data_IF_679593413167
#
_entry.id   IF_679593413167
#
_cell.length_a   1.000
_cell.length_b   1.000
_cell.length_c   1.000
_cell.angle_alpha   90.00
_cell.angle_beta   90.00
_cell.angle_gamma   90.00
#
_symmetry.space_group_name_H-M   'P 1'
#
loop_
_entity.id
_entity.type
_entity.pdbx_description
1 polymer ?
#
# COMPACT_ATOMS: atom_id res chain seq x y z
N UNK A 1 -5.81 -12.65 -16.22
CA UNK A 1 -5.34 -12.97 -15.35
C UNK A 1 -6.52 -12.48 -13.98
N UNK A 2 -7.47 -12.85 -13.85
CA UNK A 2 -8.42 -12.16 -12.51
C UNK A 2 -7.64 -12.76 -11.07
N UNK A 3 -7.06 -11.80 -10.48
CA UNK A 3 -6.46 -11.78 -9.05
C UNK A 3 -7.25 -11.75 -8.07
N UNK A 4 -7.94 -13.17 -7.43
CA UNK A 4 -9.01 -13.34 -6.83
C UNK A 4 -8.10 -13.94 -5.85
N UNK A 5 -7.94 -13.66 -4.30
CA UNK A 5 -7.53 -14.59 -2.87
C UNK A 5 -8.47 -14.30 -2.05
N UNK A 6 -8.68 -15.80 -1.20
CA UNK A 6 -9.14 -16.47 0.01
C UNK A 6 -8.65 -15.37 0.85
N UNK A 7 -9.71 -15.50 1.86
CA UNK A 7 -9.54 -14.57 3.30
C UNK A 7 -8.40 -15.47 4.08
N UNK A 8 -8.67 -16.92 3.89
CA UNK A 8 -7.38 -17.63 4.60
C UNK A 8 -6.48 -17.95 4.73
N UNK A 9 -6.24 -17.30 3.04
CA UNK A 9 -4.81 -17.51 2.51
C UNK A 9 -4.33 -15.80 3.02
N UNK A 10 -4.53 -14.82 3.08
CA UNK A 10 -4.18 -13.87 3.71
C UNK A 10 -3.82 -13.86 5.08
N UNK A 11 -4.73 -14.49 5.79
CA UNK A 11 -4.42 -14.47 7.44
C UNK A 11 -3.05 -15.32 7.81
N UNK A 12 -3.16 -16.24 7.01
CA UNK A 12 -1.59 -17.12 7.12
C UNK A 12 -0.27 -16.24 6.40
N UNK A 13 -0.05 -15.08 5.39
CA UNK A 13 1.03 -14.44 5.11
C UNK A 13 0.81 -12.79 5.75
N UNK A 14 1.75 -13.14 7.01
CA UNK A 14 2.62 -11.97 7.50
C UNK A 14 3.81 -12.18 6.84
N UNK A 15 4.20 -11.83 5.21
CA UNK A 15 4.90 -11.80 4.87
C UNK A 15 5.40 -10.15 5.48
N UNK A 16 6.94 -10.04 6.05
CA UNK A 16 7.39 -8.77 5.67
C UNK A 16 6.98 -7.86 4.50
N UNK A 17 7.09 -8.47 3.42
CA UNK A 17 7.15 -7.42 2.05
C UNK A 17 5.67 -7.89 1.65
N UNK A 18 4.29 -7.51 2.49
CA UNK A 18 3.08 -7.63 1.96
C UNK A 18 3.01 -6.32 1.63
N UNK A 19 3.58 -5.24 1.92
CA UNK A 19 3.27 -3.92 1.17
C UNK A 19 3.73 -3.33 -0.21
N UNK A 20 4.67 -4.43 -0.76
CA UNK A 20 4.99 -5.14 -2.33
C UNK A 20 3.99 -5.63 -2.81
N UNK A 21 3.04 -6.42 -2.32
CA UNK A 21 2.69 -7.43 -3.56
C UNK A 21 1.01 -6.27 -4.14
N UNK A 22 0.83 -7.13 -5.19
CA UNK A 22 -0.23 -6.50 -6.15
C UNK A 22 -1.55 -6.49 -5.22
N UNK A 23 -2.44 -5.43 -5.09
CA UNK A 23 -3.93 -5.25 -4.54
C UNK A 23 -4.76 -6.31 -5.27
N UNK A 24 -5.62 -7.25 -4.71
CA UNK A 24 -6.50 -8.22 -4.90
C UNK A 24 -7.75 -8.23 -4.57
N UNK A 25 -8.41 -8.53 -5.37
CA UNK A 25 -9.73 -8.70 -4.59
C UNK A 25 -10.04 -9.89 -3.76
N UNK A 26 -10.56 -9.79 -2.69
CA UNK A 26 -10.99 -10.64 -2.04
C UNK A 26 -12.56 -11.44 -1.89
N UNK A 27 -12.74 -12.44 -2.31
CA UNK A 27 -14.06 -12.87 -2.41
C UNK A 27 -14.26 -13.60 -1.65
N UNK A 28 -15.03 -13.10 -0.40
CA UNK A 28 -15.43 -14.12 1.14
C UNK A 28 -16.59 -15.05 0.76
N UNK A 29 -16.51 -16.23 0.18
CA UNK A 29 -16.87 -17.16 -0.65
C UNK A 29 -18.40 -17.68 0.60
N UNK A 30 -18.10 -17.53 1.96
CA UNK A 30 -18.50 -18.29 3.14
C UNK A 30 -19.48 -17.67 3.87
N UNK A 31 -20.08 -15.46 3.17
CA UNK A 31 -20.99 -15.04 4.21
C UNK A 31 -21.47 -14.33 3.08
N UNK A 32 -21.72 -14.42 2.25
CA UNK A 32 -23.33 -13.64 1.52
C UNK A 32 -24.60 -14.25 2.33
N UNK A 33 -25.19 -13.28 2.88
CA UNK A 33 -26.40 -14.13 2.93
C UNK A 33 -27.35 -13.83 2.47
N UNK A 34 -27.83 -14.36 2.30
CA UNK A 34 -28.84 -15.34 1.42
C UNK A 34 -30.06 -13.58 0.25
N UNK A 35 -30.15 -13.25 1.77
CA UNK A 35 -31.07 -11.77 1.61
C UNK A 35 -30.67 -10.74 0.99
N UNK A 36 -29.08 -10.89 0.65
CA UNK A 36 -28.54 -9.65 -0.06
C UNK A 36 -28.31 -9.56 -1.69
N UNK A 37 -29.15 -10.32 -2.03
CA UNK A 37 -29.06 -11.12 -3.88
C UNK A 37 -29.73 -10.03 -4.33
N UNK A 38 -29.17 -8.86 -4.75
CA UNK A 38 -28.87 -8.38 -6.46
C UNK A 38 -28.25 -7.03 -6.20
N UNK A 39 -27.58 -7.05 -5.78
CA UNK A 39 -26.42 -5.91 -6.05
C UNK A 39 -25.57 -5.77 -7.56
N UNK A 40 -25.25 -4.41 -7.99
CA UNK A 40 -24.21 -4.42 -9.36
C UNK A 40 -23.07 -5.10 -9.10
N UNK A 41 -22.58 -5.33 -7.89
CA UNK A 41 -21.09 -5.94 -7.29
C UNK A 41 -21.06 -7.71 -7.54
N UNK A 42 -21.81 -7.97 -8.07
CA UNK A 42 -21.98 -9.83 -8.49
C UNK A 42 -22.17 -9.54 -10.19
N UNK A 43 -21.85 -8.27 -10.88
CA UNK A 43 -22.39 -8.45 -12.12
C UNK A 43 -20.91 -8.72 -12.81
N UNK A 44 -20.73 -9.79 -13.67
CA UNK A 44 -19.63 -9.91 -14.17
C UNK A 44 -18.70 -8.73 -14.74
N UNK A 45 -19.25 -7.50 -15.09
CA UNK A 45 -18.87 -6.28 -15.70
C UNK A 45 -17.98 -5.39 -14.16
N UNK A 46 -18.78 -5.70 -13.30
CA UNK A 46 -18.60 -4.97 -12.15
C UNK A 46 -17.23 -5.30 -11.63
N UNK A 47 -16.65 -7.12 -11.84
CA UNK A 47 -15.77 -7.68 -11.18
C UNK A 47 -14.65 -7.52 -12.72
N UNK A 48 -14.93 -7.13 -13.31
CA UNK A 48 -13.90 -7.36 -14.55
C UNK A 48 -13.29 -5.53 -13.97
N UNK A 49 -14.22 -4.57 -13.90
CA UNK A 49 -13.81 -3.13 -13.77
C UNK A 49 -12.96 -3.48 -12.52
N UNK A 50 -13.67 -3.69 -11.13
CA UNK A 50 -13.15 -3.84 -9.92
C UNK A 50 -11.68 -4.51 -10.01
N UNK A 51 -10.91 -5.87 -11.38
CA UNK A 51 -10.32 -6.19 -11.60
C UNK A 51 -9.30 -5.54 -12.09
N UNK A 52 -9.76 -4.73 -13.10
CA UNK A 52 -8.86 -3.47 -13.52
C UNK A 52 -8.08 -2.17 -12.32
N UNK A 53 -9.61 -2.25 -11.75
CA UNK A 53 -8.88 -0.73 -10.92
C UNK A 53 -7.94 -1.53 -9.89
N UNK A 54 -7.21 -2.67 -9.53
CA UNK A 54 -6.82 -3.43 -8.50
C UNK A 54 -5.35 -3.50 -9.38
N UNK A 55 -5.38 -3.77 -10.86
CA UNK A 55 -4.13 -3.58 -11.32
C UNK A 55 -3.77 -2.56 -11.57
N UNK A 56 -4.00 -1.20 -11.89
CA UNK A 56 -3.97 -0.27 -12.04
C UNK A 56 -3.42 0.51 -10.28
N UNK A 57 -4.08 0.34 -9.27
CA UNK A 57 -3.58 0.58 -8.14
C UNK A 57 -2.21 0.11 -7.76
N UNK A 58 -2.03 -1.06 -7.90
CA UNK A 58 -1.04 -1.94 -8.19
C UNK A 58 0.15 -1.27 -8.61
N UNK A 59 0.19 -0.96 -10.11
CA UNK A 59 1.18 -0.67 -11.02
C UNK A 59 1.54 0.94 -10.11
N UNK A 60 0.31 1.58 -10.20
CA UNK A 60 0.69 2.91 -9.19
C UNK A 60 1.04 2.83 -8.14
N UNK A 61 0.97 2.05 -7.05
CA UNK A 61 1.71 1.80 -5.82
C UNK A 61 2.93 1.40 -6.03
N UNK A 62 3.34 0.14 -7.15
CA UNK A 62 4.44 -0.31 -7.51
C UNK A 62 5.74 1.33 -7.79
N UNK A 63 5.22 1.74 -8.48
CA UNK A 63 5.72 3.18 -9.38
C UNK A 63 6.03 4.07 -8.77
N UNK A 64 5.66 4.48 -7.41
CA UNK A 64 5.45 4.84 -6.15
C UNK A 64 6.15 5.05 -5.12
N UNK A 65 6.36 3.49 -5.13
CA UNK A 65 7.67 3.22 -4.37
C UNK A 65 8.90 2.98 -4.92
N UNK A 66 9.07 3.21 -6.22
CA UNK A 66 9.99 2.46 -6.65
C UNK A 66 10.91 4.25 -6.85
N UNK A 67 10.30 5.03 -7.41
CA UNK A 67 10.39 6.21 -7.34
C UNK A 67 10.50 6.67 -5.75
N UNK A 68 10.13 6.45 -5.08
CA UNK A 68 10.84 6.80 -3.26
C UNK A 68 11.57 6.01 -3.23
N UNK A 69 11.84 4.91 -3.40
CA UNK A 69 13.31 4.06 -3.40
C UNK A 69 14.04 4.88 -3.85
N UNK A 70 14.47 5.55 -4.82
CA UNK A 70 15.60 5.78 -5.72
C UNK A 70 15.42 7.42 -4.84
N UNK A 71 14.84 7.96 -4.80
CA UNK A 71 15.09 9.70 -4.04
C UNK A 71 15.81 9.21 -2.59
N UNK A 72 15.06 8.70 -2.08
CA UNK A 72 15.65 7.63 -0.77
C UNK A 72 17.16 7.74 -0.86
N UNK A 73 17.63 6.29 -2.00
CA UNK A 73 19.34 5.95 -1.86
C UNK A 73 19.88 7.59 -2.03
N UNK A 74 19.66 8.52 -3.54
CA UNK A 74 20.06 9.60 -3.47
C UNK A 74 20.57 10.51 -2.28
N UNK A 75 19.28 10.60 -1.69
CA UNK A 75 19.63 11.48 -0.51
C UNK A 75 20.61 10.79 0.45
N UNK A 76 20.46 9.19 0.85
CA UNK A 76 21.43 8.78 1.92
C UNK A 76 22.69 8.07 1.37
N UNK A 77 23.18 8.38 -0.15
CA UNK A 77 24.45 7.88 -0.36
C UNK A 77 25.90 8.10 0.32
N UNK A 78 25.67 8.89 0.91
CA UNK A 78 27.11 9.29 1.86
C UNK A 78 27.04 9.46 3.23
N UNK A 79 25.56 8.48 4.18
CA UNK A 79 25.28 8.29 5.12
C UNK A 79 25.52 6.99 5.44
N UNK A 80 25.65 6.60 7.09
CA UNK A 80 25.89 4.96 7.34
C UNK A 80 24.70 3.87 6.74
N UNK A 81 25.33 2.81 5.94
CA UNK A 81 24.19 2.05 5.59
C UNK A 81 23.69 1.16 6.45
N UNK A 82 24.11 0.63 7.61
CA UNK A 82 22.79 0.33 8.47
C UNK A 82 21.71 1.10 8.87
N UNK A 83 22.29 2.35 9.50
CA UNK A 83 21.68 3.62 9.80
C UNK A 83 20.05 3.73 9.25
N UNK A 84 20.76 3.98 7.48
CA UNK A 84 19.77 4.54 6.54
C UNK A 84 18.91 2.79 6.06
N UNK A 85 19.00 1.89 6.35
CA UNK A 85 18.13 0.85 6.16
C UNK A 85 17.92 0.54 7.63
N UNK A 86 17.89 0.83 8.36
CA UNK A 86 16.99 0.93 9.69
C UNK A 86 16.13 1.98 9.57
N UNK A 87 16.37 3.01 9.85
CA UNK A 87 15.67 3.81 9.24
C UNK A 87 14.14 4.00 8.14
N UNK A 88 14.89 3.22 7.17
CA UNK A 88 13.08 2.87 6.22
C UNK A 88 13.25 1.97 6.41
N UNK A 89 13.30 0.81 7.00
CA UNK A 89 12.38 -0.61 7.18
C UNK A 89 11.72 0.21 8.76
N UNK A 90 12.50 0.84 9.58
CA UNK A 90 11.72 1.05 11.15
C UNK A 90 10.63 2.09 10.59
N UNK A 91 10.83 3.28 10.43
CA UNK A 91 9.94 4.10 9.95
C UNK A 91 9.19 4.04 8.66
N UNK A 92 9.66 3.87 7.39
CA UNK A 92 8.54 4.31 6.06
C UNK A 92 8.19 3.10 5.99
N UNK A 93 8.89 1.91 6.05
CA UNK A 93 8.13 0.50 5.68
C UNK A 93 7.33 0.25 6.18
N UNK A 94 7.23 0.15 7.63
CA UNK A 94 5.77 0.37 8.74
C UNK A 94 4.84 1.12 8.29
N UNK A 95 5.30 2.44 7.85
CA UNK A 95 4.21 3.53 7.34
C UNK A 95 3.73 2.54 6.13
N UNK A 96 4.40 2.17 4.87
CA UNK A 96 3.80 1.84 4.22
C UNK A 96 3.03 0.38 3.66
N UNK A 97 3.56 -0.31 4.94
CA UNK A 97 2.22 -1.93 5.49
C UNK A 97 1.22 -1.34 6.10
N UNK A 98 0.91 0.06 6.48
CA UNK A 98 -0.49 0.13 6.84
C UNK A 98 -1.35 0.91 5.86
N UNK A 99 -0.52 1.65 5.45
CA UNK A 99 -1.25 2.49 4.23
C UNK A 99 -1.85 1.36 3.10
N UNK A 100 -0.66 0.35 2.86
CA UNK A 100 -1.05 -0.69 2.06
C UNK A 100 -2.36 -1.96 2.29
N UNK A 101 -2.27 -1.56 3.57
CA UNK A 101 -3.37 -2.54 4.42
C UNK A 101 -4.39 -1.69 4.03
N UNK A 102 -4.76 0.03 4.32
CA UNK A 102 -5.93 0.69 4.64
C UNK A 102 -6.02 0.12 3.01
N UNK A 103 -5.68 0.59 2.01
CA UNK A 103 -6.07 0.37 0.85
C UNK A 103 -6.68 -0.82 0.64
N UNK A 104 -5.73 -1.73 0.87
CA UNK A 104 -6.70 -3.26 0.28
C UNK A 104 -7.69 -3.16 1.08
N UNK A 105 -8.30 -2.87 2.36
CA UNK A 105 -9.21 -3.02 3.15
C UNK A 105 -10.47 -1.94 2.31
N UNK A 106 -10.36 -1.31 1.77
CA UNK A 106 -11.19 -0.30 0.87
C UNK A 106 -11.63 -0.74 -0.12
N UNK A 107 -10.57 -1.25 -0.86
CA UNK A 107 -10.84 -2.22 -2.43
C UNK A 107 -11.76 -3.25 -2.35
N UNK A 108 -11.50 -3.80 -0.94
CA UNK A 108 -12.54 -4.95 -0.65
C UNK A 108 -13.56 -4.95 0.57
N UNK A 109 -13.85 -3.39 0.70
CA UNK A 109 -15.53 -3.03 1.35
C UNK A 109 -16.47 -3.21 0.42
N UNK A 110 -17.02 -4.00 0.86
CA UNK A 110 -18.53 -4.15 -0.32
C UNK A 110 -20.01 -2.58 0.14
N UNK A 111 -19.23 -2.05 0.70
CA UNK A 111 -20.20 -0.37 1.23
C UNK A 111 -19.43 0.50 0.33
N UNK A 112 -19.07 0.39 -0.66
CA UNK A 112 -18.35 1.15 -1.63
C UNK A 112 -18.02 1.26 -2.80
N UNK A 113 -18.36 1.99 -3.52
CA UNK A 113 -18.72 2.19 -4.94
C UNK A 113 -17.24 1.74 -5.75
N UNK A 114 -18.01 1.16 -7.33
CA UNK A 114 -16.46 1.21 -7.54
C UNK A 114 -15.81 2.74 -7.73
N UNK A 115 -16.32 3.56 -7.84
CA UNK A 115 -15.96 4.97 -8.12
C UNK A 115 -15.42 5.27 -6.61
N UNK A 116 -16.00 5.29 -5.65
CA UNK A 116 -15.13 5.62 -4.39
C UNK A 116 -14.19 4.76 -4.00
N UNK A 117 -13.95 3.36 -4.21
CA UNK A 117 -12.76 2.70 -3.98
C UNK A 117 -11.52 3.26 -4.95
N UNK A 118 -11.79 3.97 -6.29
CA UNK A 118 -11.15 4.11 -7.36
C UNK A 118 -10.40 5.86 -6.64
N UNK A 119 -11.62 6.39 -6.21
CA UNK A 119 -11.03 7.77 -5.88
C UNK A 119 -10.03 8.00 -4.40
N UNK A 120 -10.16 6.63 -3.26
CA UNK A 120 -9.48 6.55 -2.11
C UNK A 120 -8.51 5.77 -2.46
N UNK A 121 -8.16 4.90 -3.49
CA UNK A 121 -6.79 4.34 -3.60
C UNK A 121 -6.17 5.68 -4.53
N UNK A 122 -6.53 6.30 -5.08
CA UNK A 122 -5.41 7.82 -5.73
C UNK A 122 -5.63 8.76 -4.76
N UNK A 123 -6.09 9.11 -3.49
CA UNK A 123 -5.86 9.37 -2.24
C UNK A 123 -4.76 9.38 -1.07
N UNK A 124 -4.65 7.90 -1.29
CA UNK A 124 -4.18 7.56 -0.55
C UNK A 124 -2.52 7.33 -1.30
N UNK A 125 -2.77 7.25 -2.58
CA UNK A 125 -1.32 7.01 -3.42
C UNK A 125 -0.49 8.65 -3.08
N UNK A 126 -1.33 9.25 -3.42
CA UNK A 126 -0.66 10.99 -3.29
C UNK A 126 -0.52 11.35 -2.36
N UNK A 127 -0.93 10.61 -0.89
CA UNK A 127 -0.60 11.34 0.31
C UNK A 127 0.54 10.78 0.39
N UNK A 128 0.74 9.75 0.38
CA UNK A 128 1.84 8.96 0.57
C UNK A 128 3.10 9.59 0.09
N UNK A 129 2.83 9.71 -1.28
CA UNK A 129 3.54 10.82 -2.15
C UNK A 129 4.33 11.96 -0.94
N UNK A 130 3.18 12.62 -0.31
CA UNK A 130 3.42 13.74 0.67
C UNK A 130 4.37 13.45 1.69
N UNK A 131 3.62 12.39 2.47
CA UNK A 131 4.24 11.95 3.61
C UNK A 131 6.06 11.67 3.40
N UNK A 132 5.96 11.24 1.89
CA UNK A 132 7.57 10.85 1.82
C UNK A 132 8.15 12.07 1.73
N UNK A 133 7.59 13.20 1.33
CA UNK A 133 8.59 14.11 1.64
C UNK A 133 9.35 14.77 2.81
N UNK A 134 7.97 14.54 3.87
CA UNK A 134 8.65 15.18 5.30
C UNK A 134 9.15 13.80 5.50
N UNK A 135 9.00 12.55 5.47
CA UNK A 135 10.13 11.41 6.00
C UNK A 135 11.69 11.79 4.97
N UNK A 136 11.80 12.45 4.11
CA UNK A 136 13.04 12.31 3.35
C UNK A 136 13.67 14.20 4.40
N UNK A 137 12.88 14.71 4.77
CA UNK A 137 13.07 16.03 5.76
C UNK A 137 13.63 15.20 7.24
N UNK A 138 12.88 14.47 7.72
CA UNK A 138 13.14 13.78 9.43
C UNK A 138 14.39 12.78 9.35
N UNK A 139 14.99 11.99 7.95
CA UNK A 139 15.54 11.40 7.90
C UNK A 139 16.73 12.48 7.91
N UNK A 140 17.34 13.31 6.94
CA UNK A 140 18.16 14.36 6.89
C UNK A 140 18.32 14.71 8.42
N UNK A 141 17.04 15.32 8.80
CA UNK A 141 17.56 16.24 10.43
C UNK A 141 17.62 15.05 11.35
N UNK A 142 17.50 13.73 11.25
CA UNK A 142 17.99 12.66 12.43
C UNK A 142 19.00 12.43 12.41
N UNK A 143 19.70 12.16 10.83
CA UNK A 143 20.98 12.07 10.81
C UNK A 143 22.15 13.27 10.92
N UNK A 144 21.72 14.68 11.33
CA UNK A 144 22.57 15.86 11.20
C UNK A 144 22.74 15.77 12.99
N UNK A 145 21.71 15.14 13.73
CA UNK A 145 22.01 15.64 15.11
C UNK A 145 22.58 14.26 15.64
N UNK A 146 23.01 13.20 14.53
CA UNK A 146 24.01 11.55 15.33
C UNK A 146 25.08 12.91 14.84
N UNK A 147 25.42 13.38 14.27
CA UNK A 147 27.15 14.01 13.58
C UNK A 147 26.94 14.95 15.02
N UNK A 148 26.29 15.81 15.48
CA UNK A 148 26.40 16.75 16.63
C UNK A 148 26.92 15.91 18.17
N UNK A 149 26.21 15.19 18.15
CA UNK A 149 26.80 14.09 19.48
C UNK A 149 28.44 14.16 19.44
N UNK A 150 28.90 14.73 20.53
CA UNK A 150 30.42 14.33 20.73
C UNK A 150 30.62 13.22 21.49
N UNK A 151 31.49 12.30 20.70
CA UNK A 151 32.43 11.28 21.73
C UNK A 151 32.81 11.67 23.03
#
# INVERSE_FOLDING_TARGET
>A
MLIIRNERILSEQHDENDWRNEFSVVINLKNIPEEQQLGEQQEPEYIYELNDLCKRASEYWKNAISDMEEEYKELTKYMDQNWTKDMWNREWVKYLRRVYGHILSDINDPSLTLVDKEYIVNIWITWTRKDFRFFLEYTKESWEDQDEIPN
#
